data_IF_080365531678
#
_entry.id   IF_080365531678
#
_cell.length_a   1.000
_cell.length_b   1.000
_cell.length_c   1.000
_cell.angle_alpha   90.00
_cell.angle_beta   90.00
_cell.angle_gamma   90.00
#
_symmetry.space_group_name_H-M   'P 1'
#
loop_
_entity.id
_entity.type
_entity.pdbx_description
1 polymer ?
#
# COMPACT_ATOMS: atom_id res chain seq x y z
N UNK A 1 -10.60 -9.22 9.89
CA UNK A 1 -10.86 -7.81 9.58
C UNK A 1 -9.72 -7.00 9.36
N UNK A 2 -9.39 -6.44 8.47
CA UNK A 2 -8.78 -5.71 7.82
C UNK A 2 -8.62 -4.62 8.81
N UNK A 3 -7.12 -3.93 9.64
CA UNK A 3 -7.12 -2.65 10.31
C UNK A 3 -5.76 -2.16 9.97
N UNK A 4 -5.91 -1.06 9.77
CA UNK A 4 -4.19 0.22 9.99
C UNK A 4 -4.33 0.18 11.36
N UNK A 5 -2.86 -0.19 12.26
CA UNK A 5 -2.23 -0.17 13.33
C UNK A 5 -1.48 1.63 13.43
N UNK A 6 -1.05 1.32 12.54
CA UNK A 6 -0.25 3.32 12.78
C UNK A 6 0.11 3.46 10.74
N UNK A 7 0.19 4.85 10.88
CA UNK A 7 -0.11 5.53 9.45
C UNK A 7 1.13 6.90 9.70
N UNK A 8 2.23 7.07 9.09
CA UNK A 8 3.50 8.03 8.98
C UNK A 8 3.19 8.61 7.51
N UNK A 9 3.11 9.92 7.78
CA UNK A 9 2.93 10.94 6.32
C UNK A 9 4.45 12.23 6.67
N UNK A 10 4.93 11.82 5.59
CA UNK A 10 6.24 13.17 5.47
C UNK A 10 5.94 13.64 4.79
N UNK A 11 5.97 15.49 4.50
CA UNK A 11 6.36 16.24 3.18
C UNK A 11 4.80 15.69 2.44
N UNK A 12 3.58 16.14 3.21
CA UNK A 12 2.64 16.36 2.99
C UNK A 12 1.47 17.71 3.56
N UNK A 13 1.57 18.36 2.42
CA UNK A 13 0.86 19.81 2.82
C UNK A 13 1.65 20.04 3.83
N UNK A 14 0.59 20.41 4.87
CA UNK A 14 0.91 21.22 5.85
C UNK A 14 1.48 20.45 6.58
N UNK A 15 1.84 19.35 6.45
CA UNK A 15 2.74 18.03 7.49
C UNK A 15 3.70 17.29 7.05
N UNK A 16 4.31 17.72 7.79
CA UNK A 16 5.87 17.61 7.75
C UNK A 16 6.31 16.37 7.77
N UNK A 17 6.17 15.72 9.30
CA UNK A 17 6.11 14.61 9.85
C UNK A 17 5.25 13.94 11.19
N UNK A 18 4.23 14.01 10.62
CA UNK A 18 2.82 13.27 11.23
C UNK A 18 3.13 11.00 11.70
N UNK A 19 3.16 11.01 12.34
CA UNK A 19 2.46 9.98 12.77
C UNK A 19 1.31 9.47 13.82
N UNK A 20 0.87 8.49 13.32
CA UNK A 20 -0.54 7.80 14.25
C UNK A 20 -0.29 6.48 14.43
N UNK A 21 -0.75 6.36 15.97
CA UNK A 21 -0.51 4.88 16.64
C UNK A 21 0.64 4.29 16.42
N UNK A 22 0.95 3.55 15.79
CA UNK A 22 1.74 1.83 15.94
C UNK A 22 2.71 1.86 14.89
N UNK A 23 4.08 1.86 14.37
CA UNK A 23 4.73 1.55 13.78
C UNK A 23 5.43 0.48 13.87
N UNK A 24 6.17 -0.14 12.97
CA UNK A 24 7.06 -1.42 13.27
C UNK A 24 8.08 -1.35 13.91
N UNK A 25 8.74 0.27 14.01
CA UNK A 25 9.90 0.52 14.94
C UNK A 25 9.74 1.07 16.37
N UNK A 26 8.43 1.01 16.65
CA UNK A 26 8.08 1.46 17.53
C UNK A 26 7.46 0.79 19.18
N UNK A 27 8.08 0.45 19.53
CA UNK A 27 7.52 -0.60 21.01
C UNK A 27 6.52 -0.52 21.81
N UNK A 28 6.67 0.92 22.27
CA UNK A 28 5.97 1.86 23.32
C UNK A 28 4.82 2.27 22.40
N UNK A 29 4.57 2.44 21.12
CA UNK A 29 3.25 3.50 20.97
C UNK A 29 2.19 1.98 20.89
N UNK A 30 1.06 2.55 21.14
CA UNK A 30 -0.58 1.95 20.92
C UNK A 30 -0.85 1.53 19.28
N UNK A 31 -1.46 0.72 19.08
CA UNK A 31 -1.96 0.49 17.45
C UNK A 31 -3.62 1.57 17.55
N UNK A 32 -3.64 2.04 16.05
CA UNK A 32 -5.19 2.41 15.91
C UNK A 32 -5.72 2.19 16.24
N UNK A 33 -7.04 1.85 16.90
CA UNK A 33 -8.31 2.09 17.19
C UNK A 33 -9.13 2.14 15.86
N UNK A 34 -9.73 1.10 15.22
CA UNK A 34 -10.85 0.90 14.59
C UNK A 34 -11.89 2.57 14.48
N UNK A 35 -12.14 2.84 15.35
CA UNK A 35 -12.83 4.64 15.75
C UNK A 35 -11.56 5.22 16.12
N UNK A 36 -11.31 6.25 15.57
CA UNK A 36 -10.49 7.43 15.75
C UNK A 36 -10.64 8.62 15.18
N UNK A 37 -10.80 9.78 16.38
CA UNK A 37 -11.46 11.35 16.39
C UNK A 37 -10.04 12.10 15.91
N UNK A 38 -10.11 12.77 15.35
CA UNK A 38 -8.79 13.87 14.87
C UNK A 38 -9.82 15.06 14.99
N UNK A 39 -8.92 15.86 16.18
CA UNK A 39 -9.75 17.23 16.96
C UNK A 39 -8.38 18.20 16.88
N UNK A 40 -8.90 19.23 16.78
CA UNK A 40 -8.02 20.22 16.11
C UNK A 40 -8.41 21.67 15.53
N UNK A 41 -7.89 22.69 15.84
CA UNK A 41 -8.22 23.99 15.24
C UNK A 41 -8.42 23.85 13.78
N UNK A 42 -8.66 24.86 12.86
CA UNK A 42 -9.18 25.70 11.57
C UNK A 42 -7.20 25.62 11.10
N UNK A 43 -7.12 24.84 9.98
CA UNK A 43 -5.90 24.84 9.44
C UNK A 43 -4.83 24.07 9.72
N UNK A 44 -5.21 23.52 10.94
CA UNK A 44 -3.72 22.63 11.31
C UNK A 44 -3.86 21.24 10.42
N UNK A 45 -4.21 21.05 9.72
CA UNK A 45 -3.82 20.17 8.60
C UNK A 45 -4.69 19.07 8.73
N UNK A 46 -6.07 18.41 9.42
CA UNK A 46 -6.89 17.84 9.68
C UNK A 46 -7.08 17.60 8.25
N UNK A 47 -7.80 18.36 7.49
CA UNK A 47 -7.87 17.65 6.11
C UNK A 47 -6.98 17.59 5.21
N UNK A 48 -5.38 17.71 5.29
CA UNK A 48 -4.84 17.34 4.65
C UNK A 48 -4.17 16.02 5.16
N UNK A 49 -4.88 15.41 6.48
CA UNK A 49 -4.39 13.88 6.97
C UNK A 49 -5.53 13.02 6.07
N UNK A 50 -6.88 13.55 6.04
CA UNK A 50 -8.02 12.56 5.68
C UNK A 50 -7.06 12.55 3.89
N UNK A 51 -7.13 13.87 3.46
CA UNK A 51 -6.97 13.39 1.89
C UNK A 51 -5.62 12.81 1.77
N UNK A 52 -4.66 12.40 2.33
CA UNK A 52 -3.86 11.54 2.48
C UNK A 52 -4.10 10.32 2.45
N UNK A 53 -5.14 9.47 2.70
CA UNK A 53 -5.50 8.36 2.61
C UNK A 53 -6.28 8.47 1.00
N UNK A 54 -7.13 9.13 0.90
CA UNK A 54 -8.15 9.57 -0.59
C UNK A 54 -6.45 9.42 -1.50
N UNK A 55 -5.64 10.21 -1.60
CA UNK A 55 -4.74 10.50 -2.21
C UNK A 55 -3.82 8.79 -2.65
N UNK A 56 -3.40 8.32 -1.21
CA UNK A 56 -3.04 6.65 -1.79
C UNK A 56 -4.11 5.95 -2.39
N UNK A 57 -4.98 5.81 -2.21
CA UNK A 57 -6.14 5.53 -3.14
C UNK A 57 -6.45 5.83 -4.49
N UNK A 58 -6.05 6.97 -4.82
CA UNK A 58 -6.11 7.67 -5.78
C UNK A 58 -4.77 7.17 -6.61
N UNK A 59 -3.77 7.08 -5.85
CA UNK A 59 -2.57 6.34 -6.75
C UNK A 59 -2.32 4.95 -7.06
N UNK A 60 -2.92 4.19 -6.53
CA UNK A 60 -3.39 2.90 -6.90
C UNK A 60 -4.03 2.56 -8.23
N UNK A 61 -5.40 3.89 -7.86
CA UNK A 61 -6.38 3.44 -9.05
C UNK A 61 -5.64 4.09 -10.16
N UNK A 62 -5.39 5.39 -10.62
CA UNK A 62 -5.17 5.99 -11.30
C UNK A 62 -3.59 5.92 -11.67
N UNK A 63 -2.99 5.68 -10.56
CA UNK A 63 -1.04 6.27 -11.19
C UNK A 63 -0.39 7.42 -10.29
N UNK A 64 0.29 7.42 -10.09
CA UNK A 64 1.05 8.74 -9.01
C UNK A 64 1.06 10.38 -9.83
N UNK A 65 1.12 10.34 -11.33
CA UNK A 65 0.58 11.63 -11.68
C UNK A 65 -0.66 12.14 -11.82
N UNK A 66 -1.25 11.36 -12.17
CA UNK A 66 -2.48 11.69 -11.90
C UNK A 66 -3.32 12.02 -10.95
N UNK A 67 -2.80 10.80 -9.79
CA UNK A 67 -3.50 11.47 -8.18
C UNK A 67 -2.87 12.40 -7.65
N UNK A 68 -1.87 13.28 -8.59
CA UNK A 68 -1.03 14.52 -7.69
C UNK A 68 -2.41 15.46 -8.26
N UNK A 69 -2.81 15.36 -9.66
CA UNK A 69 -3.73 16.15 -10.04
C UNK A 69 -5.30 16.48 -9.61
N UNK A 70 -5.58 14.86 -9.32
CA UNK A 70 -6.66 14.43 -9.27
C UNK A 70 -7.33 15.32 -7.77
N UNK A 71 -8.90 15.37 -7.75
CA UNK A 71 -9.57 15.94 -6.62
C UNK A 71 -9.19 17.67 -5.91
N UNK A 72 -8.61 18.27 -7.41
CA UNK A 72 -8.16 19.83 -6.71
C UNK A 72 -6.81 19.14 -5.78
N UNK A 73 -6.62 18.32 -5.95
CA UNK A 73 -4.88 18.69 -5.48
C UNK A 73 -3.85 19.28 -6.35
N UNK A 74 -3.91 19.38 -7.63
CA UNK A 74 -2.94 20.87 -8.39
C UNK A 74 -1.48 20.14 -8.68
N UNK A 75 -1.61 19.30 -8.72
CA UNK A 75 -0.13 18.92 -8.76
C UNK A 75 0.83 18.33 -8.08
N UNK A 76 2.07 17.56 -7.77
CA UNK A 76 2.77 17.52 -6.90
C UNK A 76 3.24 18.67 -5.84
N UNK A 77 3.89 19.86 -6.79
CA UNK A 77 4.52 20.86 -5.59
C UNK A 77 3.71 21.70 -4.74
N UNK A 78 2.36 21.10 -5.28
CA UNK A 78 1.29 21.87 -4.30
C UNK A 78 0.84 20.70 -3.43
N UNK A 79 0.70 19.32 -3.88
CA UNK A 79 0.77 18.51 -2.04
C UNK A 79 2.04 18.33 -1.64
N UNK A 80 3.13 18.55 -2.12
CA UNK A 80 4.39 18.45 -1.48
C UNK A 80 5.00 19.63 -0.32
N UNK A 81 5.15 19.69 0.83
CA UNK A 81 5.03 20.40 2.10
C UNK A 81 5.79 22.06 1.57
N UNK A 82 6.28 22.86 1.72
CA UNK A 82 6.45 24.47 1.25
C UNK A 82 7.66 24.45 1.78
N UNK A 83 8.24 25.00 1.01
CA UNK A 83 9.93 25.18 1.78
C UNK A 83 11.17 24.14 1.59
N UNK A 84 10.82 22.85 1.35
CA UNK A 84 11.38 21.57 1.25
C UNK A 84 11.64 20.89 -0.05
N UNK A 85 12.42 20.22 -0.59
CA UNK A 85 12.55 19.37 -2.08
C UNK A 85 12.76 18.55 -1.35
N UNK A 86 12.33 17.83 -0.18
CA UNK A 86 12.44 16.09 0.02
C UNK A 86 11.22 15.70 -1.05
N UNK A 87 11.00 14.08 -0.67
CA UNK A 87 10.49 13.44 -1.46
C UNK A 87 9.03 13.33 -0.12
N UNK A 88 7.95 13.30 -0.68
CA UNK A 88 6.68 12.56 -0.07
C UNK A 88 6.84 11.48 0.32
N UNK A 89 6.46 11.17 1.69
CA UNK A 89 6.98 9.94 2.28
C UNK A 89 5.20 9.37 3.03
N UNK A 90 4.76 8.13 2.73
CA UNK A 90 3.97 7.57 3.57
C UNK A 90 4.35 5.90 4.10
N UNK A 91 4.01 5.84 5.62
CA UNK A 91 3.96 4.17 6.16
C UNK A 91 2.92 3.98 6.60
N UNK A 92 3.01 2.94 6.06
CA UNK A 92 1.08 1.99 6.19
C UNK A 92 1.62 1.01 7.52
N UNK A 93 1.14 0.52 8.74
CA UNK A 93 1.22 -0.18 9.58
C UNK A 93 0.06 -1.25 9.33
N UNK A 94 0.34 -2.29 8.70
CA UNK A 94 -1.23 -2.82 8.35
C UNK A 94 -1.65 -4.12 8.99
N UNK A 95 -2.54 -4.86 9.85
CA UNK A 95 -3.19 -5.93 9.88
C UNK A 95 -3.97 -6.55 9.04
N UNK A 96 -3.98 -7.84 8.56
CA UNK A 96 -4.93 -8.16 7.49
C UNK A 96 -6.08 -8.79 8.43
N UNK A 97 -5.85 -9.62 9.73
CA UNK A 97 -6.70 -9.93 10.98
C UNK A 97 -5.81 -10.50 12.04
N UNK A 98 -6.85 -10.69 13.10
CA UNK A 98 -6.51 -10.78 14.24
C UNK A 98 -4.90 -11.42 14.66
N UNK A 99 -5.07 -12.46 14.13
CA UNK A 99 -3.73 -13.43 14.27
C UNK A 99 -2.64 -13.46 13.36
N UNK A 100 -2.89 -12.73 12.15
CA UNK A 100 -2.13 -11.90 11.03
C UNK A 100 -0.67 -11.30 11.93
N UNK A 101 0.67 -11.62 10.90
CA UNK A 101 1.23 -10.66 11.01
C UNK A 101 1.44 -9.64 10.25
N UNK A 102 1.45 -8.65 11.39
CA UNK A 102 1.60 -6.96 10.10
C UNK A 102 2.32 -6.67 9.58
N UNK A 103 2.23 -6.15 8.18
CA UNK A 103 2.82 -5.46 7.23
C UNK A 103 2.70 -4.38 7.07
N UNK A 104 3.91 -4.07 6.95
CA UNK A 104 4.36 -2.56 6.71
C UNK A 104 4.43 -2.16 4.97
N UNK A 105 3.79 -1.15 4.82
CA UNK A 105 4.18 -0.48 3.43
C UNK A 105 4.46 0.70 3.87
N UNK A 106 5.73 0.84 2.85
CA UNK A 106 6.73 2.61 2.44
C UNK A 106 6.81 2.58 1.16
N UNK A 107 6.10 3.72 1.07
CA UNK A 107 6.02 4.48 -0.74
C UNK A 107 6.57 5.96 -0.48
N UNK A 108 7.39 5.75 -1.07
CA UNK A 108 8.38 7.70 -1.45
C UNK A 108 8.13 7.93 -3.07
N UNK A 109 7.52 9.19 -3.29
CA UNK A 109 6.87 9.43 -4.53
C UNK A 109 7.95 11.26 -4.06
N UNK A 110 8.50 11.24 -5.39
CA UNK A 110 9.48 12.25 -5.70
C UNK A 110 9.42 12.45 -7.19
N UNK A 111 9.43 13.65 -8.01
CA UNK A 111 9.49 14.57 -9.40
C UNK A 111 11.14 13.94 -9.64
N UNK A 112 10.83 13.95 -11.45
CA UNK A 112 12.07 13.61 -12.16
C UNK A 112 12.80 15.13 -12.75
N UNK A 113 13.66 15.03 -13.62
CA UNK A 113 14.01 16.24 -13.90
C UNK A 113 13.68 16.99 -15.00
N UNK A 114 12.29 16.57 -15.43
CA UNK A 114 11.31 17.08 -16.02
C UNK A 114 10.22 17.80 -15.14
N UNK A 115 10.50 17.54 -13.61
CA UNK A 115 9.11 17.75 -12.91
C UNK A 115 8.00 16.76 -12.59
N UNK A 116 8.19 15.64 -13.40
CA UNK A 116 7.20 14.91 -13.61
C UNK A 116 6.99 14.06 -12.19
N UNK A 117 5.96 13.43 -11.69
CA UNK A 117 5.88 12.56 -10.45
C UNK A 117 6.01 11.38 -10.74
N UNK A 118 7.28 10.56 -9.54
CA UNK A 118 7.10 9.07 -9.95
C UNK A 118 7.28 8.09 -8.47
N UNK A 119 7.15 6.95 -8.71
CA UNK A 119 7.50 6.42 -7.69
C UNK A 119 9.19 5.99 -7.72
N UNK A 120 10.06 6.83 -6.42
CA UNK A 120 11.19 6.67 -6.36
C UNK A 120 11.27 5.17 -5.35
N UNK A 121 10.88 4.82 -4.88
CA UNK A 121 10.85 3.94 -3.77
C UNK A 121 9.58 2.90 -3.10
N UNK A 122 9.31 2.16 -3.09
CA UNK A 122 8.38 1.22 -2.95
C UNK A 122 8.93 0.12 -2.02
N UNK A 123 8.20 -0.30 -0.71
CA UNK A 123 8.87 -1.59 -0.52
C UNK A 123 7.62 -2.27 0.76
N UNK A 124 7.64 -3.33 0.84
CA UNK A 124 6.55 -4.07 1.65
C UNK A 124 7.44 -5.56 2.35
N UNK A 125 6.69 -4.95 4.13
CA UNK A 125 7.76 -6.02 4.57
C UNK A 125 6.99 -6.61 5.84
N UNK A 126 7.12 -7.80 6.04
CA UNK A 126 6.66 -8.72 7.10
C UNK A 126 7.68 -9.24 7.71
N UNK A 127 7.34 -9.82 9.27
CA UNK A 127 8.28 -11.06 9.85
C UNK A 127 7.73 -12.33 9.06
N UNK A 128 8.79 -13.14 9.25
CA UNK A 128 8.32 -14.83 8.79
C UNK A 128 7.75 -15.20 10.11
N UNK A 129 7.75 -16.33 9.63
CA UNK A 129 6.55 -17.31 10.53
C UNK A 129 7.61 -18.08 11.59
N UNK A 130 6.92 -17.95 13.03
CA UNK A 130 8.14 -18.45 13.63
C UNK A 130 9.51 -17.05 14.43
N UNK A 131 9.66 -16.00 13.69
CA UNK A 131 10.57 -15.04 13.96
C UNK A 131 9.90 -13.87 14.24
N UNK A 132 10.32 -13.57 15.98
CA UNK A 132 9.75 -12.97 16.74
C UNK A 132 10.48 -11.62 16.90
N UNK A 133 12.68 -11.59 16.38
CA UNK A 133 12.83 -11.03 16.28
C UNK A 133 13.68 -10.84 14.90
N UNK A 134 14.72 -9.48 14.81
CA UNK A 134 15.54 -9.27 13.85
C UNK A 134 14.79 -8.08 12.93
N UNK A 135 15.52 -8.17 11.64
CA UNK A 135 14.56 -6.68 10.68
C UNK A 135 13.73 -7.93 10.03
N UNK A 136 12.26 -7.27 10.10
CA UNK A 136 11.32 -7.89 8.59
C UNK A 136 11.68 -7.88 7.27
N UNK A 137 11.40 -9.15 6.71
CA UNK A 137 11.97 -9.40 5.45
C UNK A 137 11.02 -8.53 4.62
N UNK A 138 11.49 -8.62 3.56
CA UNK A 138 11.13 -7.66 2.47
C UNK A 138 10.87 -8.07 0.96
N UNK A 139 9.66 -8.25 0.70
CA UNK A 139 8.98 -9.38 -0.29
C UNK A 139 8.64 -8.65 -1.28
N UNK A 140 8.51 -7.43 -1.41
CA UNK A 140 8.27 -6.26 -2.18
C UNK A 140 9.07 -5.24 -2.23
N UNK A 141 10.22 -5.06 -2.99
CA UNK A 141 10.97 -3.70 -2.74
C UNK A 141 11.16 -3.14 -4.42
N UNK A 142 11.27 -2.37 -4.46
CA UNK A 142 11.49 -1.42 -5.87
C UNK A 142 11.52 -0.27 -5.67
N UNK A 143 12.91 0.20 -6.62
CA UNK A 143 13.15 1.84 -6.79
C UNK A 143 13.11 2.01 -8.18
N UNK A 144 12.36 3.12 -8.26
CA UNK A 144 11.96 3.73 -9.42
C UNK A 144 11.74 2.68 -10.56
N UNK A 145 10.97 2.02 -10.14
CA UNK A 145 10.16 0.38 -10.66
C UNK A 145 10.83 -0.45 -11.04
N UNK A 146 12.37 -0.89 -10.58
CA UNK A 146 13.07 -2.03 -10.73
C UNK A 146 13.24 -2.34 -9.53
N UNK A 147 13.34 -3.89 -9.16
CA UNK A 147 13.68 -4.60 -8.19
C UNK A 147 13.35 -5.84 -7.81
N UNK A 148 12.94 -6.09 -6.73
CA UNK A 148 12.80 -7.21 -6.19
C UNK A 148 11.37 -7.83 -5.47
N UNK A 149 10.58 -8.74 -5.65
CA UNK A 149 9.45 -9.59 -5.60
C UNK A 149 9.66 -10.70 -5.30
N UNK A 150 9.13 -10.83 -4.06
CA UNK A 150 9.06 -12.47 -4.11
C UNK A 150 7.88 -13.78 -4.66
N UNK A 151 8.55 -14.32 -4.76
CA UNK A 151 7.78 -15.38 -5.76
C UNK A 151 6.71 -15.99 -4.72
N UNK A 152 5.60 -15.81 -5.22
CA UNK A 152 4.15 -16.54 -4.25
C UNK A 152 4.56 -17.72 -3.74
N UNK A 153 3.49 -18.42 -3.43
CA UNK A 153 3.69 -19.52 -3.02
C UNK A 153 3.43 -20.29 -4.46
N UNK A 154 4.36 -21.08 -4.42
CA UNK A 154 5.10 -21.76 -5.96
C UNK A 154 4.09 -23.12 -6.06
N UNK A 155 2.78 -22.54 -7.42
CA UNK A 155 2.03 -23.63 -7.71
C UNK A 155 3.00 -24.27 -8.54
N UNK A 156 2.92 -25.26 -8.27
CA UNK A 156 4.15 -26.74 -8.58
C UNK A 156 3.72 -26.93 -10.05
N UNK A 157 4.17 -25.73 -10.73
CA UNK A 157 3.99 -26.81 -12.35
C UNK A 157 4.77 -27.83 -12.85
N UNK A 158 4.38 -29.21 -12.29
CA UNK A 158 4.89 -30.21 -13.44
C UNK A 158 4.50 -29.87 -14.38
N UNK A 159 5.43 -29.92 -15.77
CA UNK A 159 5.13 -29.94 -17.00
C UNK A 159 4.99 -31.31 -17.30
N UNK A 160 3.39 -31.01 -18.36
CA UNK A 160 2.95 -32.09 -19.43
C UNK A 160 2.10 -31.80 -20.37
N UNK A 161 2.66 -31.26 -21.52
CA UNK A 161 2.17 -30.87 -22.76
C UNK A 161 0.85 -31.93 -22.99
N UNK A 162 -0.36 -31.48 -23.02
CA UNK A 162 -1.11 -31.61 -23.84
C UNK A 162 -2.46 -32.24 -23.19
N UNK A 163 -3.54 -30.99 -22.72
CA UNK A 163 -5.08 -31.58 -23.22
C UNK A 163 -5.78 -29.98 -22.61
N UNK A 164 -5.70 -29.25 -23.80
CA UNK A 164 -6.64 -28.06 -23.06
C UNK A 164 -7.42 -27.54 -22.95
N UNK A 165 -8.44 -28.26 -22.25
CA UNK A 165 -9.78 -27.53 -21.66
C UNK A 165 -10.00 -28.19 -20.45
N UNK A 166 -10.38 -29.62 -19.59
CA UNK A 166 -10.55 -30.10 -18.89
C UNK A 166 -9.91 -30.31 -17.64
N UNK A 167 -8.16 -30.00 -17.90
CA UNK A 167 -7.78 -29.80 -16.74
C UNK A 167 -7.38 -28.74 -16.18
N UNK A 168 -7.63 -27.38 -16.71
CA UNK A 168 -7.62 -25.87 -16.20
C UNK A 168 -8.67 -26.19 -15.28
N UNK A 169 -10.13 -26.43 -15.08
CA UNK A 169 -10.70 -26.92 -13.56
C UNK A 169 -9.69 -27.44 -12.48
N UNK A 170 -9.80 -28.21 -12.72
CA UNK A 170 -9.04 -29.26 -11.58
C UNK A 170 -7.46 -28.94 -11.50
N UNK A 171 -6.61 -28.07 -11.70
CA UNK A 171 -5.71 -27.41 -11.78
C UNK A 171 -6.23 -26.45 -10.72
N UNK A 172 -7.22 -25.56 -10.94
CA UNK A 172 -7.87 -24.80 -10.04
C UNK A 172 -8.37 -24.87 -8.47
N UNK A 173 -9.18 -25.96 -8.76
CA UNK A 173 -9.50 -26.94 -7.28
C UNK A 173 -8.20 -27.47 -6.55
N UNK A 174 -6.85 -27.80 -7.00
CA UNK A 174 -5.80 -27.98 -6.72
C UNK A 174 -4.98 -26.83 -5.91
N UNK A 175 -4.96 -25.93 -6.52
CA UNK A 175 -4.38 -24.65 -6.05
C UNK A 175 -5.32 -23.80 -5.17
N UNK A 176 -6.34 -24.34 -5.22
CA UNK A 176 -7.62 -23.40 -3.98
C UNK A 176 -7.13 -24.18 -2.99
N UNK A 177 -7.13 -26.25 -3.10
CA UNK A 177 -7.48 -26.43 -2.01
C UNK A 177 -5.67 -27.30 -1.43
N UNK A 178 -4.53 -26.60 -1.60
CA UNK A 178 -3.19 -26.88 -1.15
C UNK A 178 -3.15 -26.10 0.27
N UNK A 179 -2.82 -26.36 1.09
CA UNK A 179 -2.40 -25.75 2.81
C UNK A 179 -0.75 -24.79 2.44
N UNK A 180 -0.92 -24.22 3.17
CA UNK A 180 0.32 -23.25 3.09
C UNK A 180 1.32 -23.62 3.31
N UNK A 181 2.07 -24.06 2.53
CA UNK A 181 3.33 -24.71 2.69
C UNK A 181 4.27 -23.02 2.64
N UNK A 182 5.23 -23.75 3.21
CA UNK A 182 6.45 -22.85 4.00
C UNK A 182 6.75 -21.72 2.43
N UNK A 183 7.03 -20.48 3.40
CA UNK A 183 7.68 -19.28 2.46
C UNK A 183 9.00 -20.16 1.44
N UNK A 184 8.77 -20.66 0.50
CA UNK A 184 10.16 -20.75 -0.77
C UNK A 184 11.15 -19.14 -0.66
N UNK A 185 12.29 -19.32 -0.66
CA UNK A 185 13.32 -18.45 -0.83
C UNK A 185 13.20 -17.97 -1.93
N UNK A 186 12.30 -17.92 -2.80
CA UNK A 186 12.84 -17.96 -4.12
C UNK A 186 12.29 -16.44 -4.26
N UNK A 187 13.27 -15.58 -5.03
CA UNK A 187 13.03 -14.10 -5.33
C UNK A 187 13.51 -13.91 -6.55
N UNK A 188 12.22 -12.69 -7.71
CA UNK A 188 12.40 -12.80 -8.84
C UNK A 188 12.78 -11.17 -8.85
N UNK A 189 13.73 -10.77 -9.93
CA UNK A 189 13.99 -9.51 -10.25
C UNK A 189 13.04 -8.96 -11.52
N UNK A 190 12.51 -7.52 -11.07
CA UNK A 190 11.38 -7.14 -12.03
C UNK A 190 11.60 -5.79 -12.26
N UNK A 191 11.13 -5.83 -13.23
CA UNK A 191 11.22 -4.22 -13.55
C UNK A 191 9.40 -3.92 -14.56
N UNK A 192 8.83 -2.51 -13.72
CA UNK A 192 7.89 -1.98 -14.10
C UNK A 192 8.86 -1.41 -15.54
N UNK A 193 7.37 -1.49 -16.59
CA UNK A 193 7.45 -0.41 -17.69
C UNK A 193 6.87 1.01 -17.31
N UNK A 194 6.57 1.27 -16.24
CA UNK A 194 5.76 2.48 -15.84
C UNK A 194 6.19 3.11 -14.54
N UNK A 195 7.24 3.56 -14.34
CA UNK A 195 7.45 3.91 -12.89
C UNK A 195 6.65 5.04 -12.11
N UNK A 196 5.47 5.01 -13.10
CA UNK A 196 4.88 6.23 -12.00
C UNK A 196 3.21 5.30 -11.56
N UNK A 197 3.26 3.98 -11.77
CA UNK A 197 2.34 2.81 -10.97
C UNK A 197 3.01 2.38 -10.27
N UNK A 198 2.07 2.57 -9.27
CA UNK A 198 2.65 1.38 -7.74
C UNK A 198 2.69 -0.07 -7.61
N UNK A 199 3.76 -0.74 -7.47
CA UNK A 199 4.10 -2.12 -7.95
C UNK A 199 3.00 -2.61 -7.39
N UNK A 200 2.61 -2.66 -5.99
CA UNK A 200 1.69 -3.40 -5.50
C UNK A 200 0.19 -3.14 -6.53
N UNK A 201 0.23 -1.92 -7.22
CA UNK A 201 -1.28 -1.76 -8.49
C UNK A 201 -1.11 -3.37 -9.21
N UNK A 202 0.88 -3.13 -9.57
CA UNK A 202 0.46 -4.09 -10.99
C UNK A 202 0.85 -5.69 -10.01
N UNK A 203 0.98 -6.10 -9.21
CA UNK A 203 1.54 -7.18 -8.94
C UNK A 203 0.40 -8.17 -7.97
N UNK A 204 -0.63 -6.65 -7.52
CA UNK A 204 -1.64 -7.08 -6.74
C UNK A 204 -3.09 -7.60 -7.64
N UNK A 205 -2.72 -7.42 -9.02
CA UNK A 205 -3.55 -8.15 -10.19
C UNK A 205 -3.68 -9.38 -10.33
N UNK A 206 -2.03 -10.13 -9.72
CA UNK A 206 -1.67 -11.36 -10.19
C UNK A 206 -1.88 -12.27 -8.95
N UNK A 207 -2.34 -13.23 -9.33
CA UNK A 207 -2.49 -15.02 -7.84
C UNK A 207 -1.82 -15.11 -7.23
N UNK A 208 -0.10 -15.01 -7.82
CA UNK A 208 0.54 -15.27 -7.48
C UNK A 208 1.40 -14.77 -6.07
N UNK A 209 0.68 -13.38 -6.00
CA UNK A 209 1.09 -12.29 -4.80
C UNK A 209 -0.58 -12.40 -3.57
N UNK A 210 -0.90 -13.20 -3.21
CA UNK A 210 -2.48 -12.98 -2.74
C UNK A 210 -1.93 -11.94 -1.55
N UNK A 211 -0.67 -11.95 -0.54
CA UNK A 211 -0.52 -10.83 0.45
C UNK A 211 -0.49 -9.33 0.02
N UNK A 212 0.14 -9.44 -1.37
CA UNK A 212 0.05 -8.26 -2.41
C UNK A 212 -1.25 -7.62 -2.48
N UNK A 213 -2.13 -8.70 -3.28
CA UNK A 213 -3.66 -7.93 -3.52
C UNK A 213 -4.31 -7.46 -2.16
N UNK A 214 -4.46 -8.77 -1.15
CA UNK A 214 -5.26 -8.00 0.14
C UNK A 214 -4.77 -6.44 0.30
N UNK A 215 -3.60 -6.18 0.61
CA UNK A 215 -3.29 -5.24 0.90
C UNK A 215 -3.85 -4.32 -0.26
N UNK A 216 -3.61 -4.41 -1.50
CA UNK A 216 -4.28 -3.11 -2.85
C UNK A 216 -5.52 -3.22 -2.38
N UNK A 217 -6.50 -4.46 -2.07
CA UNK A 217 -7.83 -3.96 -2.19
C UNK A 217 -7.90 -3.24 -1.13
N UNK A 218 -7.34 -3.46 0.14
CA UNK A 218 -7.77 -2.64 1.57
C UNK A 218 -7.65 -1.40 1.53
N UNK A 219 -6.32 -0.50 0.71
CA UNK A 219 -6.40 0.63 0.47
C UNK A 219 -7.29 1.03 -0.52
N UNK A 220 -7.54 -0.16 -1.80
CA UNK A 220 -8.32 0.75 -2.99
C UNK A 220 -9.95 1.32 -2.18
N UNK A 221 -10.23 0.01 -1.14
CA UNK A 221 -11.70 0.12 -0.51
C UNK A 221 -11.44 1.56 0.43
N UNK A 222 -10.43 1.99 0.21
CA UNK A 222 -10.88 3.37 1.43
C UNK A 222 -11.88 4.44 0.81
N UNK A 223 -12.63 4.82 1.41
CA UNK A 223 -13.30 6.09 1.07
C UNK A 223 -13.47 7.05 1.77
N UNK A 224 -13.59 8.25 1.57
CA UNK A 224 -13.66 9.47 2.52
C UNK A 224 -14.78 10.48 1.68
N UNK A 225 -15.45 10.24 3.46
CA UNK A 225 -17.09 10.64 3.16
C UNK A 225 -17.05 11.58 3.84
N UNK A 226 -17.63 12.91 3.10
CA UNK A 226 -17.91 14.22 3.93
C UNK A 226 -19.33 14.06 4.41
N UNK A 227 -19.57 14.40 5.12
CA UNK A 227 -20.59 14.71 6.09
C UNK A 227 -21.02 15.87 6.56
N UNK A 228 -22.19 16.70 5.79
CA UNK A 228 -22.49 17.78 5.89
C UNK A 228 -23.90 17.52 6.86
N UNK A 229 -23.97 18.63 7.65
CA UNK A 229 -25.56 18.11 8.35
C UNK A 229 -26.64 18.60 7.29
N UNK A 230 -26.00 19.51 6.68
CA UNK A 230 -27.25 19.97 5.86
C UNK A 230 -27.84 18.92 4.82
N UNK A 231 -26.73 18.00 3.65
CA UNK A 231 -27.14 17.24 3.35
C UNK A 231 -28.12 16.04 4.13
N UNK A 232 -28.11 16.05 5.20
CA UNK A 232 -28.69 14.89 5.79
C UNK A 232 -30.02 15.37 6.13
N UNK A 233 -30.04 16.56 6.41
CA UNK A 233 -31.83 17.22 6.32
C UNK A 233 -32.39 17.13 5.06
N UNK A 234 -31.87 16.67 4.01
CA UNK A 234 -32.34 16.67 2.51
C UNK A 234 -32.39 15.46 2.35
N UNK A 235 -32.34 14.35 2.80
CA UNK A 235 -32.58 13.15 2.97
C UNK A 235 -34.45 12.63 3.74
N UNK A 236 -35.02 11.96 3.01
CA UNK A 236 -36.52 12.09 3.37
C UNK A 236 -36.69 11.07 4.16
#
# INVERSE_FOLDING_TARGET
MAKIEGFRIKNYRVLKDVTLGKLWNMQKAQPLTPMTVVIGENGVGKSSLFDAFGFLADCLKLGVEEACDARGRGGFDRIRSQGINDPIEFHIYYKQDRNARPITYEITIDVDKTGRPYVKEERLRQRRKGVSYGRPFSFLWLYKGKGIVWKGEEVAQESDENTASSDLSKLIEEIESAPQKEESHATEIIELQDKRKLGIATLGALKQHPRISAFRQFIEGWYLSYFTPDAARSLP
#
